data_IF_055225686607
#
_entry.id   IF_055225686607
#
_cell.length_a   1.000
_cell.length_b   1.000
_cell.length_c   1.000
_cell.angle_alpha   90.00
_cell.angle_beta   90.00
_cell.angle_gamma   90.00
#
_symmetry.space_group_name_H-M   'P 1'
#
loop_
_entity.id
_entity.type
_entity.pdbx_description
1 polymer ?
#
# COMPACT_ATOMS: atom_id res chain seq x y z
N UNK A 1 22.82 16.05 -24.74
CA UNK A 1 22.60 16.05 -26.58
C UNK A 1 21.22 15.98 -26.79
N UNK A 2 20.95 16.74 -27.90
CA UNK A 2 19.71 17.57 -28.25
C UNK A 2 19.12 16.74 -29.70
N UNK A 3 18.21 16.32 -29.94
CA UNK A 3 18.07 15.96 -31.30
C UNK A 3 17.12 15.00 -31.66
N UNK A 4 16.52 15.77 -32.96
CA UNK A 4 15.59 14.11 -33.42
C UNK A 4 15.58 13.25 -34.54
N UNK A 5 15.57 12.01 -34.24
CA UNK A 5 16.20 10.83 -34.65
C UNK A 5 14.69 10.00 -35.28
N UNK A 6 15.29 9.47 -36.43
CA UNK A 6 14.18 8.08 -37.01
C UNK A 6 15.10 6.74 -35.60
N UNK A 7 15.88 6.72 -36.02
CA UNK A 7 16.73 5.45 -35.74
C UNK A 7 17.29 5.25 -34.21
N UNK A 8 17.15 6.62 -33.54
CA UNK A 8 17.25 6.15 -32.18
C UNK A 8 18.31 7.71 -31.93
N UNK A 9 18.11 8.24 -30.70
CA UNK A 9 18.96 8.93 -29.77
C UNK A 9 20.14 8.30 -28.74
N UNK A 10 21.24 8.18 -28.89
CA UNK A 10 22.12 7.68 -28.14
C UNK A 10 23.57 8.80 -27.25
N UNK A 11 23.67 9.18 -26.48
CA UNK A 11 24.54 9.48 -25.87
C UNK A 11 24.79 9.89 -24.62
N UNK A 12 25.69 9.97 -24.09
CA UNK A 12 26.46 10.52 -22.90
C UNK A 12 26.19 12.19 -22.40
N UNK A 13 25.92 13.10 -21.52
CA UNK A 13 26.41 14.62 -21.48
C UNK A 13 25.94 14.50 -20.49
N UNK A 14 26.91 15.74 -19.64
CA UNK A 14 26.83 16.72 -18.62
C UNK A 14 25.63 17.48 -18.24
N UNK A 15 25.58 18.26 -19.20
CA UNK A 15 24.36 19.02 -19.13
C UNK A 15 22.69 18.79 -19.70
N UNK A 16 22.24 16.97 -20.09
CA UNK A 16 20.92 16.74 -19.89
C UNK A 16 20.70 16.24 -21.58
N UNK A 17 20.28 15.25 -21.45
CA UNK A 17 19.87 14.26 -22.74
C UNK A 17 18.69 14.51 -23.03
N UNK A 18 17.91 14.99 -24.69
CA UNK A 18 16.51 15.68 -24.97
C UNK A 18 16.42 15.23 -26.46
N UNK A 19 15.10 14.64 -26.77
CA UNK A 19 14.58 14.45 -27.98
C UNK A 19 13.34 13.97 -28.02
N UNK A 20 13.51 13.55 -29.22
CA UNK A 20 11.81 12.57 -30.36
C UNK A 20 13.17 11.59 -30.56
N UNK A 21 12.17 10.55 -30.74
CA UNK A 21 12.70 9.33 -31.66
C UNK A 21 11.79 8.23 -31.82
N UNK A 22 11.94 7.54 -33.07
CA UNK A 22 11.28 6.73 -33.11
C UNK A 22 11.59 5.46 -32.42
N UNK A 23 12.72 5.00 -31.74
CA UNK A 23 13.23 3.68 -31.87
C UNK A 23 14.03 3.72 -30.71
N UNK A 24 13.97 4.45 -30.08
CA UNK A 24 14.14 4.68 -28.42
C UNK A 24 15.59 6.06 -27.65
N UNK A 25 15.30 6.29 -26.74
CA UNK A 25 16.40 7.10 -26.42
C UNK A 25 16.99 6.47 -25.20
N UNK A 26 18.49 5.96 -25.77
CA UNK A 26 19.47 5.68 -24.49
C UNK A 26 20.55 6.31 -24.20
N UNK A 27 21.39 6.44 -22.87
CA UNK A 27 22.25 6.85 -22.15
C UNK A 27 22.30 7.60 -20.82
N UNK A 28 23.44 8.37 -20.34
CA UNK A 28 23.29 8.76 -19.18
C UNK A 28 23.44 10.41 -19.11
N UNK A 29 23.19 11.15 -18.27
CA UNK A 29 22.67 12.20 -18.20
C UNK A 29 23.23 13.30 -16.70
N UNK A 30 23.98 14.01 -16.37
CA UNK A 30 24.33 14.61 -15.01
C UNK A 30 22.84 15.45 -14.76
N UNK A 31 21.96 16.28 -16.02
CA UNK A 31 21.45 17.11 -15.36
C UNK A 31 19.31 16.66 -15.85
N UNK A 32 19.33 15.68 -15.86
CA UNK A 32 18.23 15.12 -16.92
C UNK A 32 18.04 14.66 -17.78
N UNK A 33 17.07 14.06 -18.34
CA UNK A 33 16.56 13.33 -19.33
C UNK A 33 14.58 13.79 -19.70
N UNK A 34 15.04 14.45 -21.34
CA UNK A 34 13.60 14.74 -21.53
C UNK A 34 13.45 14.35 -23.17
N UNK A 35 12.45 13.66 -23.27
CA UNK A 35 11.96 12.42 -24.52
C UNK A 35 10.95 12.09 -24.88
N UNK A 36 10.36 12.29 -25.72
CA UNK A 36 9.30 11.03 -26.29
C UNK A 36 10.05 10.36 -27.15
N UNK A 37 9.55 8.65 -27.03
CA UNK A 37 10.55 7.81 -28.00
C UNK A 37 9.05 6.82 -28.03
N UNK A 38 9.28 5.78 -29.31
CA UNK A 38 8.12 4.63 -29.52
C UNK A 38 8.43 3.65 -29.10
N UNK A 39 10.34 3.59 -29.11
CA UNK A 39 10.56 2.14 -27.96
C UNK A 39 10.70 2.21 -26.37
N UNK A 40 10.98 3.24 -26.12
CA UNK A 40 11.14 3.81 -24.58
C UNK A 40 12.71 4.65 -24.54
N UNK A 41 12.70 4.84 -22.92
CA UNK A 41 13.71 5.68 -22.68
C UNK A 41 14.60 5.00 -21.91
N UNK A 42 16.18 4.73 -22.00
CA UNK A 42 16.69 4.08 -20.86
C UNK A 42 18.07 4.55 -20.78
N UNK A 43 18.25 4.52 -19.48
CA UNK A 43 19.78 4.71 -18.87
C UNK A 43 19.93 5.65 -17.57
N UNK A 44 20.83 6.22 -17.08
CA UNK A 44 20.64 7.03 -15.78
C UNK A 44 20.53 8.71 -15.93
N UNK A 45 20.10 9.19 -14.71
CA UNK A 45 19.51 10.48 -14.52
C UNK A 45 19.94 10.94 -13.20
N UNK A 46 20.56 12.14 -13.11
CA UNK A 46 20.78 12.83 -11.80
C UNK A 46 19.78 13.12 -11.38
N UNK A 47 19.11 14.07 -12.00
CA UNK A 47 17.74 15.21 -11.88
C UNK A 47 16.62 14.63 -12.29
N UNK A 48 16.52 13.15 -12.82
CA UNK A 48 15.07 12.80 -13.28
C UNK A 48 15.01 12.83 -14.39
N UNK A 49 14.16 11.69 -14.97
CA UNK A 49 14.03 11.72 -16.63
C UNK A 49 11.82 12.15 -16.81
N UNK A 50 11.58 12.74 -18.07
CA UNK A 50 10.50 13.08 -18.20
C UNK A 50 10.04 12.49 -19.76
N UNK A 51 8.69 11.64 -19.87
CA UNK A 51 8.41 11.28 -21.06
C UNK A 51 7.43 10.78 -21.51
N UNK A 52 7.48 10.42 -22.66
CA UNK A 52 6.09 9.29 -23.07
C UNK A 52 7.06 8.58 -24.10
N UNK A 53 6.85 7.09 -23.85
CA UNK A 53 6.88 6.23 -24.63
C UNK A 53 5.97 5.01 -24.80
N UNK A 54 6.14 4.53 -25.51
CA UNK A 54 5.00 3.25 -25.38
C UNK A 54 5.43 2.07 -24.78
N UNK A 55 6.98 1.74 -25.46
CA UNK A 55 7.43 0.17 -24.69
C UNK A 55 8.14 0.29 -23.42
N UNK A 56 7.93 1.73 -22.71
CA UNK A 56 8.39 1.82 -21.49
C UNK A 56 9.68 2.59 -21.43
N UNK A 57 9.71 2.64 -19.84
CA UNK A 57 10.93 3.74 -19.23
C UNK A 57 11.68 2.71 -18.09
N UNK A 58 13.57 2.67 -18.87
CA UNK A 58 14.04 1.92 -17.62
C UNK A 58 15.52 2.37 -17.36
N UNK A 59 16.00 2.16 -15.87
CA UNK A 59 17.44 3.01 -15.38
C UNK A 59 17.27 3.58 -14.31
N UNK A 60 18.35 4.60 -13.60
CA UNK A 60 18.01 5.27 -12.31
C UNK A 60 17.97 6.70 -12.51
N UNK A 61 17.03 7.21 -11.53
CA UNK A 61 16.92 9.24 -11.32
C UNK A 61 17.29 8.96 -10.29
N UNK A 62 18.13 9.97 -9.80
CA UNK A 62 18.35 10.64 -8.49
C UNK A 62 16.77 11.55 -8.07
N UNK A 63 15.87 11.91 -8.40
CA UNK A 63 15.47 13.17 -8.33
C UNK A 63 13.83 12.57 -8.94
N UNK A 64 13.92 11.47 -9.42
CA UNK A 64 12.22 10.80 -9.81
C UNK A 64 12.23 10.77 -11.43
N UNK A 65 11.37 9.80 -11.69
CA UNK A 65 10.84 10.28 -13.30
C UNK A 65 9.13 10.55 -13.27
N UNK A 66 8.68 11.08 -14.27
CA UNK A 66 7.60 11.54 -14.97
C UNK A 66 7.27 11.04 -16.70
N UNK A 67 5.69 10.71 -16.16
CA UNK A 67 5.63 10.06 -18.26
C UNK A 67 4.38 8.87 -17.75
N UNK A 68 3.87 9.20 -19.34
CA UNK A 68 3.06 8.39 -19.98
C UNK A 68 3.44 7.46 -20.77
N UNK A 69 3.44 5.79 -20.55
CA UNK A 69 4.01 4.72 -20.50
C UNK A 69 3.30 3.64 -20.80
N UNK A 70 3.38 3.23 -22.12
CA UNK A 70 2.61 1.98 -22.57
C UNK A 70 2.65 0.57 -21.73
N UNK A 71 4.19 -0.26 -22.27
CA UNK A 71 4.15 -1.14 -20.89
C UNK A 71 5.00 -1.12 -19.61
N UNK A 72 5.43 0.07 -19.25
CA UNK A 72 5.53 -0.09 -17.62
C UNK A 72 6.93 0.61 -17.81
N UNK A 73 7.17 0.82 -16.43
CA UNK A 73 8.59 1.70 -15.76
C UNK A 73 9.31 0.49 -14.85
N UNK A 74 11.10 0.62 -15.70
CA UNK A 74 11.62 -0.32 -14.43
C UNK A 74 12.85 0.47 -14.30
N UNK A 75 13.44 0.88 -12.50
CA UNK A 75 13.75 1.54 -12.43
C UNK A 75 13.87 2.23 -11.00
N UNK A 76 15.10 2.59 -10.14
CA UNK A 76 15.07 2.97 -8.82
C UNK A 76 14.69 5.15 -8.94
N UNK A 77 14.63 5.16 -8.18
CA UNK A 77 14.64 6.60 -7.63
C UNK A 77 14.52 7.08 -6.47
N UNK A 78 14.90 8.38 -5.97
CA UNK A 78 15.48 8.38 -4.67
C UNK A 78 14.27 9.47 -4.07
N UNK A 79 13.20 9.97 -5.26
CA UNK A 79 11.70 10.69 -5.29
C UNK A 79 10.97 10.04 -5.87
N UNK A 80 9.50 10.64 -5.95
CA UNK A 80 8.62 9.64 -6.59
C UNK A 80 8.69 9.70 -7.77
N UNK A 81 8.22 8.43 -8.40
CA UNK A 81 7.80 7.89 -9.70
C UNK A 81 6.53 8.53 -9.88
N UNK A 82 6.30 9.27 -10.91
CA UNK A 82 4.41 9.61 -11.18
C UNK A 82 4.33 9.83 -12.87
N UNK A 83 3.15 9.37 -13.13
CA UNK A 83 2.67 9.07 -14.20
C UNK A 83 2.08 7.71 -14.50
N UNK A 84 1.01 7.69 -15.77
CA UNK A 84 0.59 6.26 -16.09
C UNK A 84 0.73 5.72 -17.01
N UNK A 85 0.81 4.20 -16.43
CA UNK A 85 0.91 2.76 -17.06
C UNK A 85 -0.02 1.80 -17.19
N UNK A 86 0.11 1.60 -18.57
CA UNK A 86 -1.05 0.16 -18.28
C UNK A 86 -0.80 -1.05 -18.08
N UNK A 87 0.54 -1.60 -17.60
CA UNK A 87 0.71 -2.82 -17.45
C UNK A 87 1.57 -2.38 -15.49
N UNK A 88 1.08 -1.20 -15.32
CA UNK A 88 1.63 -1.07 -13.56
C UNK A 88 3.39 -0.46 -13.43
N UNK A 89 3.60 -0.26 -12.59
CA UNK A 89 4.89 0.70 -12.22
C UNK A 89 5.59 -0.42 -11.48
N UNK A 90 7.26 -0.76 -11.82
CA UNK A 90 8.15 -2.04 -10.80
C UNK A 90 9.44 -0.80 -10.69
N UNK A 91 9.35 -0.19 -9.45
CA UNK A 91 10.46 0.70 -8.94
C UNK A 91 10.75 0.68 -7.23
N UNK A 92 11.55 0.84 -7.04
CA UNK A 92 12.23 1.08 -5.43
C UNK A 92 11.47 2.67 -4.98
N UNK A 93 10.80 3.01 -4.39
CA UNK A 93 10.76 4.80 -4.25
C UNK A 93 10.82 4.66 -2.41
N UNK A 94 11.55 5.56 -1.95
CA UNK A 94 11.82 5.71 -0.37
C UNK A 94 10.64 5.95 0.27
N UNK A 95 9.86 5.34 0.67
CA UNK A 95 9.00 5.73 1.24
C UNK A 95 8.00 4.21 2.09
N UNK A 96 8.98 3.98 3.85
CA UNK A 96 8.34 3.39 4.68
C UNK A 96 9.40 2.65 4.92
N UNK A 97 9.94 2.90 6.41
CA UNK A 97 11.46 2.67 6.61
C UNK A 97 11.47 2.36 7.79
N UNK A 98 10.97 1.22 8.94
CA UNK A 98 10.79 0.29 9.61
C UNK A 98 11.78 -0.93 10.00
N UNK A 99 11.27 -1.86 9.00
CA UNK A 99 11.83 -3.09 8.80
C UNK A 99 12.58 -3.03 7.98
N UNK A 100 13.35 -2.01 7.53
CA UNK A 100 14.23 -2.52 6.71
C UNK A 100 15.66 -1.77 7.10
N UNK A 101 15.49 -1.31 8.53
CA UNK A 101 16.89 -0.95 9.17
C UNK A 101 17.90 -2.03 9.88
N UNK A 102 16.70 -3.06 10.83
CA UNK A 102 17.27 -3.75 11.25
C UNK A 102 17.64 -4.96 10.54
N UNK A 103 17.32 -5.35 9.47
CA UNK A 103 17.72 -6.44 8.44
C UNK A 103 18.60 -6.00 7.85
N UNK A 104 19.16 -4.78 7.75
CA UNK A 104 20.21 -3.61 6.76
C UNK A 104 21.53 -3.67 8.08
N UNK A 105 20.88 -3.56 9.33
CA UNK A 105 22.19 -3.24 10.37
C UNK A 105 22.91 -4.83 10.91
N UNK A 106 22.09 -5.87 10.47
CA UNK A 106 22.61 -7.20 10.40
C UNK A 106 23.57 -7.43 9.21
N UNK A 107 22.92 -7.43 7.70
CA UNK A 107 23.95 -7.45 6.59
C UNK A 107 24.92 -6.43 6.56
N UNK A 108 25.04 -5.41 7.04
CA UNK A 108 26.09 -4.62 7.54
C UNK A 108 27.51 -5.55 7.89
N UNK A 109 26.83 -6.05 9.21
CA UNK A 109 27.68 -6.79 9.93
C UNK A 109 28.40 -7.59 9.44
N UNK A 110 27.35 -8.40 8.78
CA UNK A 110 28.13 -9.83 7.76
C UNK A 110 29.05 -9.62 6.64
N UNK A 111 28.86 -8.32 5.93
CA UNK A 111 29.19 -7.70 5.32
C UNK A 111 31.27 -6.94 5.41
N UNK A 112 30.65 -6.54 6.82
CA UNK A 112 32.19 -6.51 7.20
C UNK A 112 33.12 -7.47 7.66
N UNK A 113 32.59 -8.54 8.25
CA UNK A 113 33.84 -9.68 8.78
C UNK A 113 33.91 -10.37 7.23
N UNK A 114 33.07 -10.31 6.15
CA UNK A 114 33.70 -10.58 5.01
C UNK A 114 34.54 -9.71 4.23
N UNK A 115 34.57 -8.55 4.27
CA UNK A 115 35.62 -8.00 3.78
C UNK A 115 36.97 -8.10 4.54
N UNK A 116 37.13 -8.26 5.70
CA UNK A 116 37.89 -8.69 6.17
C UNK A 116 38.65 -10.14 5.72
N UNK A 117 37.61 -10.91 5.58
CA UNK A 117 38.04 -12.24 5.19
C UNK A 117 38.71 -12.25 3.49
N UNK A 118 38.29 -11.74 2.64
CA UNK A 118 38.41 -11.12 1.25
C UNK A 118 39.81 -10.39 1.39
N UNK A 119 40.35 -9.75 2.17
CA UNK A 119 41.64 -9.44 2.57
C UNK A 119 42.85 -10.89 2.43
N UNK A 120 42.69 -11.71 2.76
CA UNK A 120 43.68 -12.95 3.32
C UNK A 120 43.59 -13.47 2.28
N UNK A 121 42.74 -13.39 0.76
CA UNK A 121 43.15 -14.28 -0.24
C UNK A 121 42.28 -15.51 -1.10
N UNK A 122 41.29 -16.06 0.15
CA UNK A 122 40.13 -16.97 -0.36
C UNK A 122 39.48 -16.65 -1.26
N UNK A 123 39.58 -17.30 -2.56
CA UNK A 123 38.61 -16.84 -3.72
C UNK A 123 37.66 -18.12 -3.72
N UNK A 124 37.91 -19.42 -3.30
CA UNK A 124 36.66 -19.49 -2.90
C UNK A 124 35.75 -19.32 -2.01
N UNK A 125 36.10 -19.06 -1.19
CA UNK A 125 34.83 -17.75 -0.09
C UNK A 125 34.38 -16.48 -0.78
N UNK A 126 35.21 -16.20 -1.79
CA UNK A 126 34.09 -15.35 -2.62
C UNK A 126 33.19 -15.55 -3.53
N UNK A 127 32.98 -17.17 -4.13
CA UNK A 127 32.53 -17.43 -5.11
C UNK A 127 30.89 -17.57 -4.28
N UNK A 128 31.39 -18.43 -3.02
CA UNK A 128 30.07 -18.58 -2.06
C UNK A 128 29.79 -17.24 -1.26
N UNK A 129 30.18 -16.26 -1.24
CA UNK A 129 29.52 -15.60 -0.07
C UNK A 129 29.07 -14.67 -1.89
N UNK A 130 29.19 -14.54 -3.32
CA UNK A 130 28.87 -13.83 -4.24
C UNK A 130 26.95 -14.89 -3.92
N UNK A 131 27.45 -16.11 -4.42
CA UNK A 131 26.30 -16.85 -4.32
C UNK A 131 25.02 -16.84 -3.41
N UNK A 132 25.83 -17.66 -2.15
CA UNK A 132 25.18 -17.41 -0.67
C UNK A 132 23.98 -15.73 -0.74
N UNK A 133 24.80 -14.23 -0.86
CA UNK A 133 24.30 -13.25 -0.78
C UNK A 133 23.55 -12.71 -2.01
N UNK A 134 23.56 -13.36 -3.39
CA UNK A 134 22.11 -12.97 -4.60
C UNK A 134 21.02 -14.28 -4.46
N UNK A 135 21.11 -15.73 -3.33
CA UNK A 135 19.97 -16.02 -3.66
C UNK A 135 19.28 -15.40 -1.59
N UNK A 136 19.98 -15.22 -1.21
CA UNK A 136 19.51 -14.13 -0.22
C UNK A 136 18.98 -13.17 -0.49
N UNK A 137 19.20 -12.21 -1.46
CA UNK A 137 18.50 -10.98 -1.94
C UNK A 137 17.52 -11.32 -2.37
N UNK A 138 17.91 -12.56 -3.75
CA UNK A 138 16.40 -13.06 -4.76
C UNK A 138 15.38 -13.30 -3.50
N UNK A 139 15.64 -14.43 -2.57
CA UNK A 139 14.75 -14.67 -1.62
C UNK A 139 13.98 -13.58 -0.65
N UNK A 140 14.66 -12.64 -0.35
CA UNK A 140 14.56 -11.61 0.38
C UNK A 140 13.26 -10.74 -0.67
N UNK A 141 13.62 -10.51 -1.42
CA UNK A 141 13.00 -9.77 -2.48
C UNK A 141 11.44 -10.40 -2.93
N UNK A 142 11.80 -11.70 -3.23
CA UNK A 142 10.19 -12.53 -3.39
C UNK A 142 9.83 -12.53 -2.35
N UNK A 143 9.90 -13.18 -1.30
CA UNK A 143 9.50 -13.05 0.44
C UNK A 143 8.56 -11.60 0.19
N UNK A 144 9.86 -10.25 -0.06
CA UNK A 144 8.87 -8.95 0.26
C UNK A 144 8.18 -8.73 -0.90
N UNK A 145 7.91 -8.89 -2.59
CA UNK A 145 7.14 -9.44 -3.35
C UNK A 145 5.52 -10.25 -2.94
N UNK A 146 5.91 -11.15 -2.36
CA UNK A 146 4.57 -12.14 -1.91
C UNK A 146 4.20 -11.48 -0.35
N UNK A 147 4.40 -11.18 0.15
CA UNK A 147 4.34 -9.72 1.28
C UNK A 147 3.56 -8.28 1.15
N UNK A 148 3.94 -8.13 -0.02
CA UNK A 148 2.91 -7.46 -0.89
C UNK A 148 1.59 -7.75 -1.51
N UNK A 149 1.74 -8.72 -2.20
CA UNK A 149 1.10 -9.17 -2.39
C UNK A 149 0.00 -10.04 -1.68
N UNK A 150 -0.70 -10.28 -0.27
CA UNK A 150 -0.69 -10.98 0.57
C UNK A 150 -1.21 -9.48 1.37
N UNK A 151 -0.12 -8.61 1.71
CA UNK A 151 -0.88 -7.41 2.81
C UNK A 151 -1.93 -6.15 1.88
N UNK A 152 -2.73 -6.07 2.37
CA UNK A 152 -4.00 -5.28 1.25
C UNK A 152 -4.27 -3.83 2.75
N UNK A 153 -4.94 -2.73 1.49
CA UNK A 153 -5.50 -1.80 2.61
C UNK A 153 -6.54 -1.63 1.24
N UNK A 154 -7.84 -1.14 1.54
CA UNK A 154 -9.01 -0.47 1.40
C UNK A 154 -9.46 0.28 1.85
N UNK A 155 -10.20 1.36 1.02
CA UNK A 155 -10.40 2.91 1.59
C UNK A 155 -11.85 3.02 1.17
N UNK A 156 -12.66 3.41 1.95
CA UNK A 156 -14.48 3.90 1.00
C UNK A 156 -14.87 5.01 1.52
N UNK A 157 -15.24 5.88 1.05
CA UNK A 157 -15.67 7.24 1.82
C UNK A 157 -17.33 7.12 1.48
N UNK A 158 -18.22 7.93 2.49
CA UNK A 158 -19.61 7.84 1.65
C UNK A 158 -20.01 9.15 2.87
N UNK A 159 -20.89 9.88 2.52
CA UNK A 159 -21.37 10.98 2.51
C UNK A 159 -22.72 10.50 3.76
N UNK A 160 -22.80 11.28 4.77
CA UNK A 160 -24.33 11.16 4.95
C UNK A 160 -24.90 11.93 5.57
N UNK A 161 -26.02 12.54 5.54
CA UNK A 161 -26.88 13.38 5.74
C UNK A 161 -27.55 13.62 7.39
N UNK A 162 -27.31 12.34 8.13
CA UNK A 162 -27.59 12.53 9.91
C UNK A 162 -26.10 13.14 10.26
N UNK A 163 -26.34 13.57 11.38
CA UNK A 163 -25.47 13.82 12.89
C UNK A 163 -24.28 13.30 12.72
N UNK A 164 -22.95 13.38 12.53
CA UNK A 164 -22.05 12.29 12.42
C UNK A 164 -21.72 11.97 13.97
N UNK A 165 -21.71 13.36 14.73
CA UNK A 165 -21.35 13.13 16.08
C UNK A 165 -22.44 11.58 16.46
N UNK A 166 -23.53 12.00 16.38
CA UNK A 166 -24.69 10.90 16.38
C UNK A 166 -24.62 9.12 16.04
N UNK A 167 -23.78 9.21 14.82
CA UNK A 167 -22.96 8.43 14.10
C UNK A 167 -21.65 7.77 14.75
N UNK A 168 -20.77 8.29 15.27
CA UNK A 168 -19.92 8.00 15.92
C UNK A 168 -20.05 7.43 17.30
N UNK A 169 -21.18 8.07 17.56
CA UNK A 169 -21.56 7.58 18.99
C UNK A 169 -22.40 6.04 19.05
N UNK A 170 -22.75 5.78 17.82
CA UNK A 170 -23.39 4.52 18.03
C UNK A 170 -22.17 3.44 17.47
N UNK A 171 -21.43 3.73 16.99
CA UNK A 171 -20.20 3.10 16.29
C UNK A 171 -19.58 2.61 17.85
N UNK A 172 -19.23 4.00 18.78
CA UNK A 172 -18.34 3.51 19.80
C UNK A 172 -19.08 3.02 21.09
N UNK A 173 -20.33 3.80 21.00
CA UNK A 173 -20.75 4.09 22.42
C UNK A 173 -21.96 3.60 22.57
N UNK A 174 -22.75 2.96 21.30
CA UNK A 174 -24.13 2.19 21.64
C UNK A 174 -23.99 1.39 20.80
N UNK A 175 -23.08 0.34 20.32
CA UNK A 175 -22.83 -0.94 18.97
C UNK A 175 -24.10 -1.50 19.33
N UNK A 176 -24.74 -1.89 20.45
CA UNK A 176 -26.09 -2.87 20.59
C UNK A 176 -26.95 -1.91 20.04
N UNK A 177 -27.43 -1.17 19.42
CA UNK A 177 -28.20 -0.03 18.76
C UNK A 177 -28.39 -0.42 16.93
N UNK A 178 -26.79 -1.27 16.71
CA UNK A 178 -27.04 -1.80 15.43
C UNK A 178 -28.08 -2.84 15.23
N UNK A 179 -28.13 -3.53 16.05
CA UNK A 179 -29.12 -4.82 16.40
C UNK A 179 -30.45 -4.76 15.95
N UNK A 180 -31.05 -3.48 16.28
CA UNK A 180 -32.20 -2.73 16.22
C UNK A 180 -32.34 -1.96 14.44
N UNK A 181 -31.17 -1.49 14.28
CA UNK A 181 -31.57 -0.92 13.04
C UNK A 181 -31.03 -1.34 11.72
N UNK A 182 -30.36 -2.64 12.10
CA UNK A 182 -29.77 -3.18 10.84
C UNK A 182 -30.35 -5.20 11.32
N UNK A 183 -30.93 -5.28 11.88
CA UNK A 183 -31.06 -6.50 12.28
C UNK A 183 -30.75 -7.66 11.41
N UNK A 184 -31.13 -7.30 9.78
CA UNK A 184 -30.52 -8.71 9.01
C UNK A 184 -29.03 -8.70 8.75
N UNK A 185 -27.89 -7.96 8.96
CA UNK A 185 -27.03 -7.49 9.45
C UNK A 185 -26.01 -7.81 10.40
N UNK A 186 -26.68 -7.00 11.46
CA UNK A 186 -26.10 -7.57 12.80
C UNK A 186 -26.98 -7.64 13.71
N UNK A 187 -26.97 -9.09 13.89
CA UNK A 187 -27.90 -9.87 14.98
C UNK A 187 -27.40 -9.91 16.44
N UNK A 188 -26.15 -9.41 16.11
CA UNK A 188 -26.13 -9.84 17.64
C UNK A 188 -24.71 -8.80 18.26
N UNK A 189 -24.28 -7.92 19.46
CA UNK A 189 -22.99 -7.47 20.09
C UNK A 189 -23.09 -8.32 20.91
N UNK A 190 -21.95 -8.20 21.61
CA UNK A 190 -21.75 -8.71 23.64
C UNK A 190 -20.40 -8.28 23.28
N UNK A 191 -20.45 -7.00 24.70
CA UNK A 191 -19.15 -6.59 25.20
C UNK A 191 -18.52 -7.79 25.74
N UNK A 192 -17.62 -8.19 25.86
CA UNK A 192 -16.81 -9.01 26.59
C UNK A 192 -15.99 -9.08 27.73
N UNK A 193 -15.25 -7.55 27.47
CA UNK A 193 -13.87 -7.63 28.79
C UNK A 193 -13.79 -5.96 27.89
N UNK A 194 -13.68 -4.89 29.33
CA UNK A 194 -13.47 -3.41 29.26
C UNK A 194 -14.75 -2.83 29.55
N UNK A 195 -14.98 -1.39 29.53
CA UNK A 195 -15.75 -0.45 29.29
C UNK A 195 -16.09 -0.36 28.11
N UNK A 196 -17.21 0.16 27.66
CA UNK A 196 -17.58 0.42 25.57
C UNK A 196 -17.07 1.56 25.87
N UNK A 197 -16.29 1.51 24.23
CA UNK A 197 -15.64 3.03 24.38
C UNK A 197 -14.39 2.88 24.57
N UNK A 198 -13.88 2.38 25.33
CA UNK A 198 -12.49 2.49 25.68
C UNK A 198 -11.56 1.55 25.08
N UNK A 199 -9.95 2.03 24.66
CA UNK A 199 -9.03 0.89 24.61
C UNK A 199 -9.31 -0.13 25.31
N UNK A 200 -8.74 -1.36 24.52
CA UNK A 200 -8.91 -2.81 25.13
C UNK A 200 -10.12 -2.94 24.95
N UNK A 201 -11.21 -2.82 24.85
CA UNK A 201 -12.51 -3.00 25.20
C UNK A 201 -12.81 -4.11 23.81
N UNK A 202 -12.93 -5.06 24.58
CA UNK A 202 -13.69 -6.64 23.54
C UNK A 202 -14.53 -6.70 23.44
N UNK A 203 -15.06 -6.73 22.06
CA UNK A 203 -16.65 -6.91 21.71
C UNK A 203 -17.12 -8.17 20.76
N UNK A 204 -17.63 -9.00 20.60
CA UNK A 204 -18.16 -9.86 20.14
C UNK A 204 -19.28 -9.53 19.36
N UNK A 205 -18.85 -10.19 17.76
CA UNK A 205 -19.61 -9.82 16.53
C UNK A 205 -20.74 -10.92 16.23
N UNK A 206 -22.07 -11.42 16.08
CA UNK A 206 -22.84 -11.97 15.07
C UNK A 206 -23.16 -11.10 14.19
N UNK A 207 -22.75 -11.52 12.90
CA UNK A 207 -23.35 -10.55 11.50
C UNK A 207 -23.45 -11.66 10.63
N UNK A 208 -24.32 -11.27 9.82
CA UNK A 208 -24.78 -11.94 8.18
C UNK A 208 -23.72 -11.34 7.09
N UNK A 209 -22.99 -11.95 6.50
CA UNK A 209 -22.32 -11.55 5.23
C UNK A 209 -22.32 -12.53 4.10
N UNK A 210 -22.86 -12.09 2.83
CA UNK A 210 -23.05 -12.81 2.13
C UNK A 210 -23.50 -14.05 2.03
N UNK A 211 -24.93 -13.76 2.97
CA UNK A 211 -26.08 -14.23 3.51
C UNK A 211 -25.75 -15.94 4.08
N UNK A 212 -24.24 -15.65 4.92
CA UNK A 212 -23.84 -16.75 6.15
C UNK A 212 -24.02 -15.88 7.43
N UNK A 213 -24.50 -16.38 7.82
CA UNK A 213 -23.65 -15.83 9.46
C UNK A 213 -22.45 -15.90 10.39
N UNK A 214 -21.97 -15.07 10.89
CA UNK A 214 -20.51 -15.03 11.08
C UNK A 214 -20.26 -14.59 12.21
N UNK A 215 -19.13 -14.91 12.83
CA UNK A 215 -18.58 -14.64 14.33
C UNK A 215 -17.28 -13.52 14.14
N UNK A 216 -17.06 -12.71 15.17
CA UNK A 216 -16.29 -12.05 14.73
C UNK A 216 -15.83 -10.95 16.49
N UNK A 217 -14.76 -11.46 16.57
CA UNK A 217 -14.33 -10.58 18.10
C UNK A 217 -13.56 -9.96 17.58
N UNK A 218 -13.26 -8.49 18.10
CA UNK A 218 -12.57 -7.19 18.38
C UNK A 218 -11.96 -6.89 19.69
N UNK A 219 -11.17 -6.24 19.35
CA UNK A 219 -10.28 -5.13 20.17
C UNK A 219 -10.44 -3.55 19.81
N UNK A 220 -10.36 -2.90 20.34
CA UNK A 220 -10.34 -1.52 20.62
C UNK A 220 -9.11 -0.74 20.30
N UNK A 221 -7.64 -0.86 19.33
CA UNK A 221 -6.65 -0.41 19.71
C UNK A 221 -6.29 1.13 19.81
N UNK A 222 -7.30 1.89 19.09
CA UNK A 222 -6.65 2.89 19.02
C UNK A 222 -8.00 3.91 18.64
N UNK A 223 -8.16 5.02 19.61
CA UNK A 223 -9.21 6.02 19.81
C UNK A 223 -8.72 7.52 19.63
N UNK A 224 -9.15 8.27 18.88
CA UNK A 224 -9.19 9.63 18.75
C UNK A 224 -10.47 10.70 18.43
N UNK A 225 -11.16 10.86 19.71
CA UNK A 225 -12.26 11.16 20.11
C UNK A 225 -12.21 12.78 19.40
N UNK A 226 -11.59 13.38 19.30
CA UNK A 226 -11.39 14.23 18.51
C UNK A 226 -11.38 14.98 17.26
N UNK A 227 -10.77 13.48 16.48
CA UNK A 227 -10.93 13.68 15.31
C UNK A 227 -12.00 12.56 14.86
N UNK A 228 -12.78 12.17 15.71
CA UNK A 228 -14.10 10.85 15.72
C UNK A 228 -13.07 9.98 15.00
N UNK A 229 -12.31 9.11 15.43
CA UNK A 229 -11.89 8.32 14.65
C UNK A 229 -11.52 7.12 16.01
N UNK A 230 -12.14 6.04 15.48
CA UNK A 230 -11.43 4.36 15.97
C UNK A 230 -10.73 3.19 15.15
N UNK A 231 -9.64 2.92 15.64
CA UNK A 231 -9.10 1.79 15.04
C UNK A 231 -9.50 0.21 15.79
N UNK A 232 -10.11 -0.25 15.15
CA UNK A 232 -10.06 -1.87 15.82
C UNK A 232 -9.62 -3.11 15.14
N UNK A 233 -9.33 -4.06 16.17
CA UNK A 233 -8.52 -5.25 15.40
C UNK A 233 -9.52 -6.75 15.47
N UNK A 234 -9.86 -7.33 14.20
CA UNK A 234 -9.67 -8.76 14.62
C UNK A 234 -8.97 -9.52 15.22
N UNK A 235 -9.39 -10.39 16.55
CA UNK A 235 -8.39 -11.06 17.11
C UNK A 235 -9.08 -12.42 17.14
N UNK A 236 -10.54 -13.01 17.31
CA UNK A 236 -10.71 -13.95 16.73
C UNK A 236 -12.09 -14.01 15.68
N UNK A 237 -12.18 -15.15 15.61
CA UNK A 237 -13.99 -15.54 14.75
C UNK A 237 -13.52 -15.94 13.22
N UNK A 238 -14.88 -15.76 12.21
CA UNK A 238 -14.39 -16.68 11.00
C UNK A 238 -13.97 -15.82 9.92
N UNK A 239 -13.99 -14.39 10.46
CA UNK A 239 -12.27 -13.37 9.39
C UNK A 239 -11.20 -14.02 9.37
N UNK A 240 -10.71 -14.46 10.60
CA UNK A 240 -9.21 -14.85 11.07
C UNK A 240 -8.85 -15.79 10.10
N UNK A 241 -10.23 -16.58 9.44
CA UNK A 241 -9.75 -17.51 8.62
C UNK A 241 -9.42 -17.83 7.15
N UNK A 242 -9.51 -16.24 6.98
CA UNK A 242 -9.20 -16.07 5.65
C UNK A 242 -8.03 -15.57 5.56
N UNK A 243 -7.85 -13.91 7.09
CA UNK A 243 -6.97 -13.03 7.14
C UNK A 243 -6.07 -13.90 8.23
N UNK A 244 -4.67 -13.43 8.26
CA UNK A 244 -3.77 -13.64 8.98
C UNK A 244 -4.41 -12.19 10.15
N UNK A 245 -4.51 -11.29 9.83
CA UNK A 245 -4.18 -10.01 10.55
C UNK A 245 -5.88 -9.36 9.83
N UNK A 246 -7.01 -8.45 10.23
CA UNK A 246 -7.55 -7.71 10.27
C UNK A 246 -8.39 -6.99 10.76
N UNK A 247 -7.19 -5.28 10.28
CA UNK A 247 -8.16 -4.44 10.92
C UNK A 247 -9.02 -3.32 9.99
N UNK A 248 -10.21 -2.48 11.01
CA UNK A 248 -11.28 -1.74 10.89
C UNK A 248 -10.85 -0.09 11.31
N UNK A 249 -10.59 0.48 10.62
CA UNK A 249 -11.06 1.99 10.82
C UNK A 249 -11.79 2.67 10.78
N UNK A 250 -12.49 3.58 11.72
CA UNK A 250 -13.87 4.50 11.41
C UNK A 250 -13.25 5.98 11.40
N UNK A 251 -13.09 7.02 10.36
CA UNK A 251 -13.42 8.24 10.61
C UNK A 251 -14.60 8.79 10.06
N UNK A 252 -14.62 9.80 11.49
CA UNK A 252 -15.99 10.90 10.84
C UNK A 252 -15.76 12.07 10.90
N UNK A 253 -15.38 12.49 9.49
CA UNK A 253 -15.33 14.23 9.50
C UNK A 253 -16.52 14.97 9.35
N UNK A 254 -16.96 15.58 10.50
CA UNK A 254 -18.47 16.58 10.62
C UNK A 254 -18.05 17.87 10.18
N UNK A 255 -18.61 18.11 8.29
CA UNK A 255 -18.40 19.68 8.10
C UNK A 255 -19.76 20.21 7.67
N UNK A 256 -20.32 20.58 8.63
CA UNK A 256 -21.43 21.49 8.16
C UNK A 256 -22.52 20.29 8.17
N UNK A 257 -23.22 20.50 7.32
CA UNK A 257 -24.76 19.55 6.78
C UNK A 257 -24.17 18.56 6.05
N UNK A 258 -22.71 18.43 5.66
CA UNK A 258 -22.19 16.97 5.12
C UNK A 258 -21.10 16.30 5.92
N UNK A 259 -21.97 15.62 6.23
CA UNK A 259 -20.59 14.53 7.29
C UNK A 259 -20.25 13.61 6.48
N UNK A 260 -18.67 13.23 6.41
CA UNK A 260 -18.07 11.93 5.90
C UNK A 260 -17.95 10.85 6.62
N UNK A 261 -18.04 9.88 6.57
CA UNK A 261 -18.02 8.43 7.01
C UNK A 261 -16.59 7.91 6.03
N UNK A 262 -15.06 7.81 6.47
CA UNK A 262 -14.08 7.11 6.02
C UNK A 262 -14.15 5.52 6.38
N UNK A 263 -14.37 4.60 5.98
CA UNK A 263 -14.05 2.69 6.13
C UNK A 263 -12.63 2.39 5.68
N UNK A 264 -11.97 2.23 6.78
CA UNK A 264 -10.37 1.87 6.14
C UNK A 264 -10.16 0.13 6.60
N UNK A 265 -10.10 -0.61 5.51
CA UNK A 265 -9.30 -2.43 6.28
C UNK A 265 -8.49 -2.23 5.60
N UNK A 266 -7.46 -2.43 7.15
CA UNK A 266 -5.98 -3.27 6.68
C UNK A 266 -5.67 -4.56 7.04
N UNK A 267 -5.17 -5.84 6.11
CA UNK A 267 -5.49 -7.11 5.96
C UNK A 267 -4.07 -7.26 5.83
N UNK A 268 -4.15 -8.80 6.21
CA UNK A 268 -2.88 -9.83 5.72
C UNK A 268 -3.75 -11.16 5.33
N UNK A 269 -3.96 -11.40 3.58
CA UNK A 269 -4.43 -12.29 3.33
C UNK A 269 -3.35 -13.66 3.96
N UNK A 270 -3.90 -14.78 4.26
CA UNK A 270 -3.55 -16.53 4.97
C UNK A 270 -2.72 -16.43 3.31
N UNK A 271 -3.50 -16.22 2.30
CA UNK A 271 -2.89 -16.84 0.70
C UNK A 271 -2.89 -16.12 -0.43
N UNK A 272 -2.55 -16.52 -1.48
CA UNK A 272 -2.70 -15.40 -2.71
C UNK A 272 -4.28 -15.29 -3.17
N UNK A 273 -4.83 -17.07 -2.73
CA UNK A 273 -6.09 -17.39 -3.48
C UNK A 273 -7.53 -16.78 -2.73
N UNK A 274 -6.94 -16.20 -1.60
CA UNK A 274 -8.26 -15.02 -0.75
C UNK A 274 -8.60 -13.86 -1.23
N UNK A 275 -9.29 -13.61 -1.24
CA UNK A 275 -9.89 -12.57 -2.50
C UNK A 275 -9.65 -11.70 -1.39
N UNK A 276 -9.74 -10.13 -1.94
CA UNK A 276 -9.55 -8.73 -1.09
C UNK A 276 -11.02 -8.66 -0.55
N UNK A 277 -11.44 -8.01 0.62
CA UNK A 277 -12.82 -8.08 1.25
C UNK A 277 -13.62 -6.99 0.95
N UNK A 278 -13.80 -7.01 -0.32
CA UNK A 278 -14.75 -5.81 -1.04
C UNK A 278 -16.37 -6.32 -0.73
N UNK A 279 -16.37 -7.28 -0.40
CA UNK A 279 -17.94 -7.79 -0.13
C UNK A 279 -18.35 -7.36 1.03
N UNK A 280 -17.19 -7.50 2.26
CA UNK A 280 -17.25 -6.99 3.96
C UNK A 280 -17.30 -5.37 3.73
N UNK A 281 -16.59 -4.57 2.66
CA UNK A 281 -16.72 -2.90 2.74
C UNK A 281 -17.75 -2.62 1.98
N UNK A 282 -18.78 -3.31 1.08
CA UNK A 282 -20.34 -3.00 0.87
C UNK A 282 -20.88 -3.24 2.28
N UNK A 283 -20.82 -4.26 3.25
CA UNK A 283 -21.04 -4.82 4.17
C UNK A 283 -21.42 -3.51 5.29
N UNK A 284 -20.18 -2.66 4.88
CA UNK A 284 -19.99 -1.47 6.18
C UNK A 284 -20.53 -0.04 5.85
N UNK A 285 -20.70 -0.20 4.19
CA UNK A 285 -21.26 0.81 3.42
C UNK A 285 -22.69 0.67 3.73
N UNK A 286 -23.06 -0.64 3.50
CA UNK A 286 -24.88 -0.81 3.73
C UNK A 286 -25.25 -0.57 5.71
N UNK A 287 -24.75 -0.81 5.70
CA UNK A 287 -24.79 -0.66 7.27
C UNK A 287 -24.66 0.93 8.07
N UNK A 288 -23.88 1.82 7.43
CA UNK A 288 -23.36 3.22 7.09
C UNK A 288 -25.14 3.45 6.72
N UNK A 289 -25.45 3.04 5.54
CA UNK A 289 -26.96 3.72 4.62
C UNK A 289 -28.19 3.53 5.89
N UNK A 290 -28.22 2.47 6.44
CA UNK A 290 -28.87 1.88 7.46
C UNK A 290 -29.30 2.86 8.63
N UNK A 291 -27.76 3.16 9.15
CA UNK A 291 -27.80 4.26 10.76
C UNK A 291 -28.26 5.56 9.75
N UNK A 292 -27.46 5.92 8.39
CA UNK A 292 -28.39 7.12 8.32
C UNK A 292 -30.07 7.50 8.42
N UNK A 293 -30.52 6.35 7.15
CA UNK A 293 -31.80 6.35 7.11
C UNK A 293 -32.45 6.09 8.28
N UNK A 294 -31.97 5.37 9.92
CA UNK A 294 -32.64 5.75 11.02
C UNK A 294 -32.96 6.47 11.45
N UNK A 295 -31.52 7.81 11.27
CA UNK A 295 -31.52 8.71 11.83
C UNK A 295 -31.89 10.11 11.38
N UNK A 296 -31.97 10.23 9.88
CA UNK A 296 -32.31 11.12 9.24
C UNK A 296 -33.65 11.60 9.60
N UNK A 297 -34.12 12.74 9.98
CA UNK A 297 -35.07 13.40 10.32
C UNK A 297 -36.21 14.16 9.02
#
# INVERSE_FOLDING_TARGET
MIGISSFGNVGSSAFGNGGNSGFGISGNSGFGRVGNSGFGISGNSSLGKVGISDFGDGGNSGFGNSGNLGFGRVGSSSFKISGNSSFGKFGISDGKEKVVKEIVEEIDEEKKLIKKKIIEGDILEYYKSFYITTHVETKGTAETQRKMSLEGKLVSEINIKCDGDVFHEIIMYKPHHMCNICPDKIQKVDIREGELGTIDSVRLWKFTHDGKEMVAKEVIEEIDEEKKFVKKKMIEGDMLEYYKSFYLTIHVETKGENNLVTWILEYEKKNANVPDPHTFMELCLNITKDIESYHIK
#
